data_IF_573962238589
#
_entry.id   IF_573962238589
#
_cell.length_a   1.000
_cell.length_b   1.000
_cell.length_c   1.000
_cell.angle_alpha   90.00
_cell.angle_beta   90.00
_cell.angle_gamma   90.00
#
_symmetry.space_group_name_H-M   'P 1'
#
loop_
_entity.id
_entity.type
_entity.pdbx_description
1 polymer ?
#
# COMPACT_ATOMS: atom_id res chain seq x y z
N UNK A 1 -0.10 -8.01 1.98
CA UNK A 1 -0.02 -8.27 0.35
C UNK A 1 1.01 -8.30 0.50
N UNK A 2 1.35 -9.15 -0.87
CA UNK A 2 2.83 -9.38 -1.28
C UNK A 2 4.06 -8.50 -1.88
N UNK A 3 4.82 -8.38 -0.80
CA UNK A 3 5.54 -7.06 -1.18
C UNK A 3 7.49 -7.58 -1.34
N UNK A 4 7.68 -6.96 -2.53
CA UNK A 4 9.11 -6.41 -3.60
C UNK A 4 9.83 -5.65 -2.46
N UNK A 5 9.43 -4.49 -1.81
CA UNK A 5 9.92 -3.39 -1.36
C UNK A 5 9.05 -2.50 -0.53
N UNK A 6 9.48 -2.23 0.71
CA UNK A 6 8.31 -0.89 1.20
C UNK A 6 9.56 0.15 1.36
N UNK A 7 8.37 1.22 1.74
CA UNK A 7 10.04 2.43 2.81
C UNK A 7 8.58 3.45 2.84
N UNK A 8 9.11 3.94 4.16
CA UNK A 8 8.36 4.90 4.38
C UNK A 8 8.11 6.05 3.85
N UNK A 9 7.19 6.92 3.47
CA UNK A 9 6.84 8.35 2.98
C UNK A 9 8.12 9.27 3.55
N UNK A 10 8.24 9.53 4.85
CA UNK A 10 8.76 10.84 5.39
C UNK A 10 9.04 9.77 6.33
N UNK A 11 9.69 11.31 7.64
CA UNK A 11 10.20 10.88 9.12
C UNK A 11 9.48 10.14 9.93
N UNK A 12 8.11 11.05 9.86
CA UNK A 12 7.09 9.97 10.90
C UNK A 12 6.42 9.35 10.72
N UNK A 13 6.18 8.67 9.07
CA UNK A 13 6.00 7.19 9.02
C UNK A 13 7.56 6.08 9.17
N UNK A 14 8.76 6.57 9.28
CA UNK A 14 9.97 5.62 10.04
C UNK A 14 10.26 5.17 11.23
N UNK A 15 9.54 6.35 12.01
CA UNK A 15 9.39 6.14 13.46
C UNK A 15 8.26 4.73 13.40
N UNK A 16 7.42 4.44 12.95
CA UNK A 16 6.41 3.46 12.73
C UNK A 16 6.94 2.14 11.99
N UNK A 17 7.87 2.33 11.55
CA UNK A 17 8.52 1.20 10.48
C UNK A 17 8.07 -0.43 10.69
N UNK A 18 8.59 -0.67 11.99
CA UNK A 18 8.36 -1.95 12.68
C UNK A 18 7.27 -2.37 12.38
N UNK A 19 6.09 -1.35 12.74
CA UNK A 19 4.30 -1.91 13.01
C UNK A 19 3.70 -1.49 12.24
N UNK A 20 4.78 -1.01 10.75
CA UNK A 20 3.91 -1.00 9.19
C UNK A 20 2.38 -1.40 8.76
N UNK A 21 2.68 -2.75 9.52
CA UNK A 21 1.23 -3.79 9.05
C UNK A 21 0.69 -4.32 10.31
N UNK A 22 0.19 -2.91 11.03
CA UNK A 22 -0.09 -3.50 12.52
C UNK A 22 -0.87 -1.98 12.52
N UNK A 23 -2.41 -1.82 12.61
CA UNK A 23 -3.12 -1.36 12.95
C UNK A 23 -3.65 -0.72 14.31
N UNK A 24 -2.88 -0.24 15.04
CA UNK A 24 -2.54 0.06 16.75
C UNK A 24 -3.73 1.01 17.11
N UNK A 25 -4.14 1.03 18.22
CA UNK A 25 -5.31 1.93 18.76
C UNK A 25 -5.67 2.72 18.74
N UNK A 26 -6.80 3.72 18.36
CA UNK A 26 -7.12 5.16 18.24
C UNK A 26 -6.11 5.72 19.32
N UNK A 27 -5.18 6.64 18.77
CA UNK A 27 -4.43 7.94 19.85
C UNK A 27 -4.53 9.23 19.55
N UNK A 28 -4.94 10.45 20.32
CA UNK A 28 -4.97 11.14 20.21
C UNK A 28 -4.02 11.81 19.68
N UNK A 29 -3.96 13.18 18.63
CA UNK A 29 -2.73 13.80 18.38
C UNK A 29 -1.61 13.03 17.41
N UNK A 30 -2.27 11.31 17.20
CA UNK A 30 -2.00 10.62 15.98
C UNK A 30 -1.50 11.45 14.43
N UNK A 31 -0.33 11.94 14.21
CA UNK A 31 -0.01 12.38 12.89
C UNK A 31 -0.10 10.75 12.12
N UNK A 32 -0.65 11.12 10.65
CA UNK A 32 -0.81 9.77 9.51
C UNK A 32 1.07 8.75 9.16
N UNK A 33 0.59 7.61 8.38
CA UNK A 33 1.97 7.68 8.52
C UNK A 33 1.47 6.85 7.21
N UNK A 34 2.57 7.24 6.26
CA UNK A 34 2.16 6.64 4.79
C UNK A 34 3.04 5.58 4.80
N UNK A 35 3.17 4.23 3.63
CA UNK A 35 3.98 3.38 3.62
C UNK A 35 4.37 3.17 1.81
N UNK A 36 5.01 3.50 1.36
CA UNK A 36 5.16 3.29 0.00
C UNK A 36 5.57 1.99 -0.22
N UNK A 37 4.65 1.11 -1.28
CA UNK A 37 5.67 -0.20 -1.90
C UNK A 37 5.09 -0.64 -3.30
N UNK A 38 6.01 -1.45 -3.82
CA UNK A 38 5.97 -2.51 -4.86
C UNK A 38 5.95 -3.77 -4.16
N UNK A 39 4.32 -4.27 -4.89
CA UNK A 39 3.46 -5.67 -4.64
C UNK A 39 4.74 -6.55 -5.84
N UNK A 40 4.77 -7.63 -5.07
CA UNK A 40 4.63 -8.89 -6.13
C UNK A 40 3.43 -8.88 -6.75
N UNK A 41 3.82 -9.95 -7.99
CA UNK A 41 2.37 -10.20 -8.20
C UNK A 41 1.93 -11.78 -8.80
N UNK A 42 1.02 -12.89 -9.56
CA UNK A 42 1.27 -13.77 -10.04
C UNK A 42 1.80 -14.02 -11.48
N UNK A 43 1.63 -14.83 -12.29
CA UNK A 43 2.28 -14.86 -13.52
C UNK A 43 1.07 -14.10 -14.53
N UNK A 44 -0.17 -13.49 -14.16
CA UNK A 44 -1.19 -12.98 -15.25
C UNK A 44 -0.98 -11.39 -14.47
N UNK A 45 -0.33 -11.06 -13.45
CA UNK A 45 0.12 -9.43 -13.24
C UNK A 45 -0.88 -8.93 -11.94
N UNK A 46 -1.92 -9.83 -11.39
CA UNK A 46 -2.66 -9.83 -10.48
C UNK A 46 -1.66 -9.76 -8.84
N UNK A 47 -2.03 -8.70 -8.05
CA UNK A 47 -1.87 -9.09 -6.73
C UNK A 47 -3.33 -8.43 -5.94
N UNK A 48 -2.57 -8.70 -4.45
CA UNK A 48 -3.61 -8.99 -3.64
C UNK A 48 -3.28 -8.16 -2.14
N UNK A 49 -3.86 -6.84 -1.47
CA UNK A 49 -3.26 -6.42 -0.67
C UNK A 49 -4.88 -6.50 0.69
N UNK A 50 -4.47 -6.76 1.34
CA UNK A 50 -5.79 -7.30 2.80
C UNK A 50 -5.49 -6.67 3.90
N UNK A 51 -6.91 -5.62 4.48
CA UNK A 51 -6.76 -5.61 5.93
C UNK A 51 -7.74 -6.49 6.90
N UNK A 52 -7.60 -7.12 7.91
CA UNK A 52 -8.02 -7.65 8.67
C UNK A 52 -8.55 -6.81 9.83
N UNK A 53 -9.57 -7.09 10.89
CA UNK A 53 -9.41 -7.07 12.30
C UNK A 53 -8.70 -8.13 13.36
N UNK A 54 -8.64 -7.67 14.34
CA UNK A 54 -7.94 -8.54 15.00
C UNK A 54 -8.17 -9.96 15.77
N UNK A 55 -8.75 -10.59 15.09
CA UNK A 55 -9.66 -11.43 15.24
C UNK A 55 -9.72 -12.84 14.48
N UNK A 56 -9.21 -12.02 13.39
CA UNK A 56 -9.33 -12.29 11.76
C UNK A 56 -10.54 -13.17 11.51
N UNK A 57 -11.64 -12.48 11.95
CA UNK A 57 -13.12 -12.87 11.19
C UNK A 57 -13.74 -11.87 10.35
N UNK A 58 -13.11 -10.72 10.44
CA UNK A 58 -13.40 -9.78 9.28
C UNK A 58 -12.29 -8.89 8.48
N UNK A 59 -12.10 -9.27 7.30
CA UNK A 59 -11.56 -7.95 6.40
C UNK A 59 -11.93 -7.45 5.06
N UNK A 60 -11.29 -6.48 4.52
CA UNK A 60 -11.37 -6.35 3.03
C UNK A 60 -10.14 -6.30 2.17
N UNK A 61 -10.75 -7.28 1.33
CA UNK A 61 -9.03 -7.13 0.22
C UNK A 61 -9.51 -6.61 -1.17
N UNK A 62 -8.13 -6.03 -1.48
CA UNK A 62 -8.13 -5.52 -2.97
C UNK A 62 -7.01 -5.75 -3.78
N UNK A 63 -7.72 -6.66 -4.94
CA UNK A 63 -7.22 -7.23 -5.70
C UNK A 63 -6.92 -6.06 -6.71
N UNK A 64 -5.61 -5.90 -7.64
CA UNK A 64 -5.28 -5.24 -8.53
C UNK A 64 -4.34 -5.82 -9.68
N UNK A 65 -4.43 -5.48 -10.70
CA UNK A 65 -3.78 -5.10 -11.78
C UNK A 65 -2.27 -4.87 -11.64
N UNK A 66 -0.85 -5.23 -11.82
CA UNK A 66 -0.07 -4.50 -11.33
C UNK A 66 0.53 -4.14 -12.24
N UNK A 67 0.15 -4.83 -13.85
CA UNK A 67 0.59 -3.85 -14.98
C UNK A 67 0.24 -2.30 -15.11
N UNK A 68 -1.05 -1.70 -14.48
CA UNK A 68 -1.15 -0.61 -14.70
C UNK A 68 -1.21 -0.15 -13.37
N UNK A 69 -1.36 -0.99 -12.56
CA UNK A 69 -1.27 -0.05 -11.03
C UNK A 69 0.33 -0.60 -10.30
N UNK A 70 1.27 -0.01 -10.57
CA UNK A 70 2.51 -0.80 -10.35
C UNK A 70 2.82 -0.72 -9.20
N UNK A 71 2.38 0.32 -8.01
CA UNK A 71 2.52 0.24 -6.78
C UNK A 71 1.44 -0.10 -5.92
N UNK A 72 1.36 0.24 -4.80
CA UNK A 72 0.37 0.39 -3.50
C UNK A 72 1.12 0.90 -2.38
N UNK A 73 0.13 2.28 -1.71
CA UNK A 73 0.63 2.56 -0.49
C UNK A 73 -0.17 2.14 0.64
N UNK A 74 0.02 2.11 1.56
CA UNK A 74 -0.38 1.81 3.15
C UNK A 74 -0.73 3.15 3.86
N UNK A 75 -1.47 3.74 4.17
CA UNK A 75 -1.91 4.45 4.85
C UNK A 75 -2.61 4.68 5.86
N UNK A 76 -1.96 5.28 6.71
CA UNK A 76 -2.41 5.12 8.50
C UNK A 76 -2.82 5.97 9.38
N UNK A 77 -4.51 6.00 9.08
CA UNK A 77 -4.62 7.43 10.60
C UNK A 77 -5.27 6.91 11.56
N UNK A 78 -4.53 6.54 12.41
CA UNK A 78 -5.19 5.64 13.30
C UNK A 78 -5.10 7.21 14.57
N UNK A 79 -5.83 7.86 14.28
CA UNK A 79 -5.97 9.25 15.17
C UNK A 79 -7.46 8.74 16.09
N UNK A 80 -7.51 9.98 16.75
CA UNK A 80 -8.69 9.63 18.05
C UNK A 80 -10.38 9.51 17.28
N UNK A 81 -11.04 8.36 17.25
CA UNK A 81 -12.47 8.43 17.34
C UNK A 81 -12.84 9.58 15.92
N UNK A 82 -12.87 10.28 17.55
CA UNK A 82 -13.79 11.87 16.97
C UNK A 82 -12.68 12.49 15.49
N UNK A 83 -11.68 12.33 15.86
CA UNK A 83 -10.56 12.80 14.51
C UNK A 83 -10.64 12.05 13.06
N UNK A 84 -10.76 10.90 13.50
CA UNK A 84 -10.93 9.82 12.12
C UNK A 84 -10.16 8.92 12.18
N UNK A 85 -10.87 7.69 12.71
CA UNK A 85 -9.70 6.25 12.66
C UNK A 85 -10.04 5.80 11.15
N UNK A 86 -9.08 6.18 10.63
CA UNK A 86 -9.07 5.42 8.96
C UNK A 86 -8.30 4.61 8.33
N UNK A 87 -8.08 4.03 7.89
CA UNK A 87 -7.23 3.08 6.94
C UNK A 87 -7.36 2.33 5.41
N UNK A 88 -5.87 3.38 4.94
CA UNK A 88 -6.04 3.04 3.51
C UNK A 88 -5.12 2.13 2.58
N UNK A 89 -5.58 1.52 1.84
CA UNK A 89 -5.13 0.30 0.71
C UNK A 89 -5.01 1.10 -0.76
N UNK A 90 -4.24 1.43 -1.01
CA UNK A 90 -4.34 2.42 -2.14
C UNK A 90 -3.33 1.97 -3.56
N UNK A 91 -3.62 0.70 -4.09
CA UNK A 91 -2.62 0.73 -5.36
C UNK A 91 -3.30 1.45 -6.58
N UNK A 92 -1.73 2.10 -6.92
CA UNK A 92 -1.63 3.21 -7.68
C UNK A 92 -0.91 3.12 -8.54
N UNK A 93 -0.43 4.33 -9.92
CA UNK A 93 -0.20 4.33 -10.98
C UNK A 93 1.59 5.19 -10.53
N UNK A 94 1.66 5.78 -9.48
CA UNK A 94 2.90 6.66 -8.70
C UNK A 94 1.93 6.57 -7.20
N UNK A 95 3.42 6.96 -6.76
CA UNK A 95 3.19 7.40 -5.30
C UNK A 95 2.60 8.86 -4.98
N UNK A 96 1.70 9.10 -3.90
CA UNK A 96 0.71 10.38 -3.55
C UNK A 96 2.02 10.81 -3.24
N UNK A 97 2.92 11.65 -4.33
CA UNK A 97 4.09 13.14 -3.97
C UNK A 97 3.16 14.15 -4.80
N UNK A 98 4.05 14.64 -4.99
CA UNK A 98 3.46 16.07 -5.89
C UNK A 98 3.84 15.52 -7.31
N UNK A 99 2.72 16.30 -8.09
CA UNK A 99 2.45 15.89 -9.63
C UNK A 99 4.51 15.96 -9.91
N UNK A 100 5.04 17.59 -9.60
CA UNK A 100 6.32 17.19 -10.57
C UNK A 100 7.10 16.70 -10.11
N UNK A 101 7.07 16.15 -8.64
CA UNK A 101 8.02 14.88 -8.40
C UNK A 101 7.84 13.90 -8.80
N UNK A 102 6.44 13.12 -8.88
CA UNK A 102 6.36 12.15 -9.68
C UNK A 102 6.32 12.18 -11.30
N UNK A 103 6.53 13.43 -12.10
CA UNK A 103 6.80 13.59 -13.51
C UNK A 103 8.44 13.57 -13.61
N UNK A 104 9.35 14.04 -12.84
CA UNK A 104 10.70 13.81 -12.73
C UNK A 104 11.00 12.36 -12.69
N UNK A 105 10.54 11.43 -11.57
CA UNK A 105 10.59 10.20 -11.85
C UNK A 105 9.81 9.31 -12.46
N UNK A 106 9.27 9.91 -13.55
CA UNK A 106 9.26 8.90 -14.84
C UNK A 106 7.59 7.96 -14.62
N UNK A 107 6.95 8.80 -13.31
CA UNK A 107 5.42 7.62 -13.65
C UNK A 107 4.11 7.90 -13.84
N UNK A 108 4.10 9.41 -14.44
CA UNK A 108 3.23 9.90 -14.84
C UNK A 108 2.47 9.29 -16.11
N UNK A 109 0.92 8.97 -15.93
CA UNK A 109 0.75 8.20 -17.14
C UNK A 109 0.35 9.18 -18.05
N UNK A 110 0.90 8.66 -19.52
CA UNK A 110 0.70 9.77 -21.00
C UNK A 110 -0.12 9.15 -21.76
N UNK A 111 -0.93 9.56 -21.89
CA UNK A 111 -1.74 9.04 -23.10
C UNK A 111 -2.13 9.97 -24.44
N UNK A 112 -1.97 10.07 -25.49
CA UNK A 112 -2.07 10.70 -26.87
C UNK A 112 -3.79 10.73 -27.12
N UNK A 113 -3.29 11.21 -28.12
CA UNK A 113 -5.26 11.55 -28.68
C UNK A 113 -5.66 10.19 -29.08
N UNK A 114 -6.88 9.64 -28.79
CA UNK A 114 -7.31 8.44 -28.87
C UNK A 114 -6.75 6.81 -27.91
N UNK A 115 -5.91 7.20 -27.00
CA UNK A 115 -5.08 6.00 -26.75
C UNK A 115 -6.29 5.77 -25.60
N UNK A 116 -6.67 4.66 -24.56
CA UNK A 116 -6.87 4.53 -23.70
C UNK A 116 -6.23 3.52 -22.59
N UNK A 117 -6.56 3.70 -21.03
CA UNK A 117 -5.30 2.57 -20.68
C UNK A 117 -6.55 2.55 -19.45
N UNK A 118 -6.97 0.79 -18.83
CA UNK A 118 -7.71 0.59 -18.35
C UNK A 118 -6.98 0.42 -16.95
N UNK A 119 -7.87 -0.14 -15.37
CA UNK A 119 -7.47 -0.01 -14.26
C UNK A 119 -8.39 -0.88 -14.14
N UNK A 120 -7.90 -2.16 -13.47
CA UNK A 120 -8.79 -3.11 -13.38
C UNK A 120 -8.06 -3.30 -11.35
N UNK A 121 -9.07 -3.10 -11.56
CA UNK A 121 -8.80 -3.45 -9.06
C UNK A 121 -10.76 -4.49 -8.42
N UNK A 122 -10.63 -5.06 -8.33
CA UNK A 122 -11.78 -5.69 -7.12
C UNK A 122 -11.46 -5.24 -5.70
N UNK A 123 -13.16 -5.38 -5.68
CA UNK A 123 -12.64 -4.73 -4.42
C UNK A 123 -13.99 -5.99 -3.15
N UNK A 124 -12.85 -6.58 -2.12
CA UNK A 124 -13.68 -7.67 -1.83
C UNK A 124 -13.80 -7.89 -0.31
N UNK A 125 -15.06 -8.06 0.42
CA UNK A 125 -15.52 -8.10 1.52
C UNK A 125 -14.69 -9.50 2.03
N UNK A 126 -14.63 -9.80 3.07
CA UNK A 126 -14.41 -11.02 3.71
C UNK A 126 -14.98 -10.79 4.96
N UNK A 127 -16.04 -12.04 5.42
CA UNK A 127 -17.32 -11.94 6.31
C UNK A 127 -16.97 -13.07 6.90
N UNK A 128 -16.20 -14.01 6.99
CA UNK A 128 -15.80 -15.18 7.92
C UNK A 128 -14.02 -15.50 7.73
N UNK A 129 -14.22 -16.02 8.90
CA UNK A 129 -13.08 -16.67 9.35
C UNK A 129 -12.25 -17.16 7.86
N UNK A 130 -12.82 -18.22 7.32
CA UNK A 130 -12.24 -18.80 6.24
C UNK A 130 -11.73 -18.11 4.81
N UNK A 131 -12.68 -16.96 4.99
CA UNK A 131 -12.32 -16.27 3.74
C UNK A 131 -10.96 -15.20 4.20
N UNK A 132 -10.90 -14.94 5.28
CA UNK A 132 -9.69 -14.09 5.65
C UNK A 132 -8.47 -15.25 5.31
N UNK A 133 -8.40 -16.30 5.79
CA UNK A 133 -7.58 -17.47 5.97
C UNK A 133 -7.12 -17.47 4.67
N UNK A 134 -8.38 -17.55 3.92
CA UNK A 134 -8.45 -18.20 2.33
C UNK A 134 -7.57 -16.85 1.64
N UNK A 135 -7.42 -15.35 2.01
CA UNK A 135 -6.64 -14.71 1.82
C UNK A 135 -4.92 -14.44 1.79
N UNK A 136 -5.26 -14.85 3.33
CA UNK A 136 -4.13 -14.52 3.97
C UNK A 136 -2.74 -15.92 2.85
N UNK A 137 -3.50 -17.07 3.12
CA UNK A 137 -2.92 -18.04 2.00
C UNK A 137 -2.69 -17.65 0.40
N UNK A 138 -3.35 -16.95 0.00
CA UNK A 138 -3.05 -16.49 -1.41
C UNK A 138 -1.53 -15.47 -1.27
N UNK A 139 -2.30 -14.49 -0.13
CA UNK A 139 -0.93 -13.37 -0.24
C UNK A 139 0.27 -14.00 0.17
N UNK A 140 0.72 -15.05 0.88
CA UNK A 140 1.87 -16.28 1.11
C UNK A 140 2.38 -16.59 -0.02
N UNK A 141 1.35 -17.02 -0.16
CA UNK A 141 1.84 -18.25 -2.02
C UNK A 141 2.30 -17.40 -2.86
N UNK A 142 2.20 -15.33 -2.96
CA UNK A 142 2.22 -15.03 -3.59
C UNK A 142 3.54 -13.81 -3.50
N UNK A 143 4.33 -14.04 -2.03
CA UNK A 143 5.53 -13.55 -1.32
C UNK A 143 6.70 -14.97 -1.67
N UNK A 144 7.21 -14.71 -3.07
CA UNK A 144 8.02 -15.63 -3.47
C UNK A 144 9.31 -15.40 -2.88
N UNK A 145 9.95 -13.99 -2.32
CA UNK A 145 11.13 -13.38 -2.34
C UNK A 145 10.42 -12.45 -1.07
N UNK A 146 11.84 -12.44 -0.03
CA UNK A 146 11.47 -11.73 1.46
C UNK A 146 11.61 -10.14 0.68
N UNK A 147 10.42 -9.44 1.49
CA UNK A 147 10.46 -7.74 1.32
C UNK A 147 12.04 -7.22 1.94
N UNK A 148 12.07 -6.59 0.95
CA UNK A 148 13.13 -5.54 1.43
C UNK A 148 12.62 -4.22 2.05
N UNK A 149 12.62 -4.12 3.09
CA UNK A 149 11.97 -2.90 3.87
C UNK A 149 12.90 -1.80 4.23
N UNK A 150 13.44 -0.97 3.81
CA UNK A 150 14.00 0.55 4.24
C UNK A 150 13.44 0.92 5.42
N UNK A 151 14.30 1.09 6.34
CA UNK A 151 14.27 2.24 7.29
C UNK A 151 13.69 3.64 7.34
N UNK A 152 13.94 4.21 6.02
CA UNK A 152 13.95 5.93 6.04
C UNK A 152 13.47 5.79 4.68
N UNK A 153 12.82 7.12 4.32
CA UNK A 153 12.69 7.58 2.96
C UNK A 153 13.52 7.49 2.10
N UNK A 154 12.97 6.72 1.12
CA UNK A 154 13.86 6.15 -0.30
C UNK A 154 14.14 7.29 -1.33
N UNK A 155 15.60 7.91 -1.69
CA UNK A 155 15.66 8.63 -3.40
C UNK A 155 14.62 8.30 -4.42
N UNK A 156 13.79 9.32 -4.83
CA UNK A 156 13.18 9.17 -5.59
C UNK A 156 11.66 7.86 -5.61
N UNK A 157 11.23 8.02 -4.54
CA UNK A 157 10.32 7.20 -3.80
C UNK A 157 9.71 7.98 -3.25
N UNK A 158 10.44 9.11 -2.38
CA UNK A 158 9.48 10.61 -1.83
C UNK A 158 10.93 11.90 -1.98
N UNK A 159 10.20 12.21 -1.67
CA UNK A 159 11.03 14.07 -1.36
C UNK A 159 11.90 13.69 -0.24
N UNK A 160 11.29 13.42 0.38
CA UNK A 160 11.85 13.19 2.09
C UNK A 160 13.36 12.55 1.94
N UNK A 161 13.12 11.68 0.65
CA UNK A 161 14.10 11.18 0.71
C UNK A 161 15.33 11.07 -0.25
N UNK A 162 15.14 12.75 -0.85
CA UNK A 162 16.46 13.41 -1.31
C UNK A 162 16.97 14.28 -0.48
N UNK A 163 16.39 14.52 0.70
CA UNK A 163 17.28 15.34 1.79
C UNK A 163 18.58 14.54 3.09
N UNK A 164 18.78 13.37 2.61
CA UNK A 164 19.68 12.61 3.30
C UNK A 164 21.02 12.37 2.78
#
# INVERSE_FOLDING_TARGET
APLKRLAPRDARAAEGIDKWNVCEAPESGFSEQVYYAQPLCDPKGWTEAMLCNAQESLGYSVHFDRSTLPVVNFWKNTAAIEDGYVLGIEPATGFPNTRSFEEHQGRLVHLQGGQSLDFHLKLEPLVTKQQVASSIDRIAKLQTTPCQIDRQPVPGWSPAGQLS
#
